data_IF_044292828313
#
_entry.id   IF_044292828313
#
_cell.length_a   1.000
_cell.length_b   1.000
_cell.length_c   1.000
_cell.angle_alpha   90.00
_cell.angle_beta   90.00
_cell.angle_gamma   90.00
#
_symmetry.space_group_name_H-M   'P 1'
#
loop_
_entity.id
_entity.type
_entity.pdbx_description
1 polymer ?
#
# COMPACT_ATOMS: atom_id res chain seq x y z
N UNK A 1 -22.60 -0.59 -12.64
CA UNK A 1 -20.95 -1.65 -13.09
C UNK A 1 -20.17 -0.57 -13.60
N UNK A 2 -20.47 0.19 -14.50
CA UNK A 2 -19.22 1.10 -15.23
C UNK A 2 -18.27 1.82 -13.74
N UNK A 3 -19.48 2.63 -13.09
CA UNK A 3 -19.52 3.70 -12.15
C UNK A 3 -18.80 2.77 -10.82
N UNK A 4 -18.49 1.43 -10.69
CA UNK A 4 -17.59 0.62 -9.75
C UNK A 4 -16.62 0.63 -10.40
N UNK A 5 -16.44 0.06 -11.62
CA UNK A 5 -15.34 -0.56 -12.21
C UNK A 5 -14.32 1.16 -11.85
N UNK A 6 -14.86 2.35 -12.46
CA UNK A 6 -14.26 3.84 -12.30
C UNK A 6 -13.89 3.58 -10.91
N UNK A 7 -14.46 4.12 -9.87
CA UNK A 7 -13.98 3.96 -8.39
C UNK A 7 -13.21 3.23 -8.06
N UNK A 8 -13.20 1.51 -8.33
CA UNK A 8 -12.52 0.90 -7.92
C UNK A 8 -10.66 1.49 -8.89
N UNK A 9 -10.72 1.79 -9.94
CA UNK A 9 -9.67 1.88 -10.77
C UNK A 9 -8.97 3.19 -10.38
N UNK A 10 -9.85 4.22 -10.01
CA UNK A 10 -9.41 5.27 -9.04
C UNK A 10 -8.36 5.14 -7.75
N UNK A 11 -9.28 3.97 -6.87
CA UNK A 11 -8.28 4.10 -5.71
C UNK A 11 -7.36 2.97 -6.00
N UNK A 12 -7.09 2.23 -7.22
CA UNK A 12 -6.13 1.20 -7.33
C UNK A 12 -5.06 1.91 -7.90
N UNK A 13 -5.10 2.85 -8.50
CA UNK A 13 -3.95 3.88 -9.31
C UNK A 13 -3.20 4.70 -8.07
N UNK A 14 -3.82 5.27 -7.25
CA UNK A 14 -3.24 5.91 -6.09
C UNK A 14 -2.86 4.79 -5.57
N UNK A 15 -3.28 3.88 -4.80
CA UNK A 15 -2.42 2.67 -4.33
C UNK A 15 -1.00 2.48 -4.90
N UNK A 16 -1.08 2.16 -6.53
CA UNK A 16 -0.26 1.33 -7.21
C UNK A 16 0.99 2.52 -6.82
N UNK A 17 0.40 4.31 -7.08
CA UNK A 17 1.45 5.05 -7.15
C UNK A 17 1.95 5.27 -6.06
N UNK A 18 1.35 5.20 -4.64
CA UNK A 18 1.92 5.36 -3.29
C UNK A 18 2.67 4.28 -2.99
N UNK A 19 2.03 2.95 -2.53
CA UNK A 19 3.06 1.82 -2.06
C UNK A 19 3.34 1.27 -3.40
N UNK A 20 3.27 1.48 -4.45
CA UNK A 20 4.10 0.86 -5.11
C UNK A 20 4.96 1.38 -5.95
N UNK A 21 4.71 2.43 -6.86
CA UNK A 21 5.73 3.39 -7.91
C UNK A 21 6.36 4.24 -6.89
N UNK A 22 6.49 5.26 -6.06
CA UNK A 22 7.15 5.83 -5.49
C UNK A 22 8.42 5.25 -4.44
N UNK A 23 7.89 4.21 -3.60
CA UNK A 23 8.81 3.36 -2.54
C UNK A 23 9.84 2.61 -3.76
N UNK A 24 8.93 2.39 -4.83
CA UNK A 24 10.02 0.91 -5.92
C UNK A 24 11.10 2.22 -6.38
N UNK A 25 10.52 3.80 -6.71
CA UNK A 25 11.56 4.13 -7.58
C UNK A 25 12.69 5.06 -6.88
N UNK A 26 12.40 4.87 -5.01
CA UNK A 26 13.44 5.36 -4.03
C UNK A 26 14.48 4.50 -4.37
N UNK A 27 14.22 2.98 -4.25
CA UNK A 27 14.98 1.63 -4.28
C UNK A 27 15.54 1.63 -5.82
N UNK A 28 15.20 1.78 -6.45
CA UNK A 28 16.05 1.61 -7.82
C UNK A 28 17.03 2.79 -8.25
N UNK A 29 16.12 4.17 -7.61
CA UNK A 29 17.16 5.43 -8.16
C UNK A 29 17.76 6.00 -7.49
N UNK A 30 17.55 5.61 -5.77
CA UNK A 30 17.54 6.63 -4.47
C UNK A 30 18.19 5.74 -3.55
N UNK A 31 18.71 4.74 -3.05
CA UNK A 31 18.57 3.95 -2.01
C UNK A 31 18.64 4.57 -0.80
N UNK A 32 19.26 5.66 -0.79
CA UNK A 32 19.44 6.61 0.30
C UNK A 32 18.19 6.83 0.85
N UNK A 33 17.13 7.30 -0.01
CA UNK A 33 15.77 7.62 -0.23
C UNK A 33 15.01 7.05 0.22
N UNK A 34 15.06 5.71 -0.01
CA UNK A 34 14.36 4.37 0.33
C UNK A 34 13.98 3.60 1.68
N UNK A 35 15.25 4.48 3.00
CA UNK A 35 15.37 4.28 4.06
C UNK A 35 14.43 5.73 4.43
N UNK A 36 14.33 6.41 4.03
CA UNK A 36 14.23 7.80 5.02
C UNK A 36 13.07 8.26 5.93
N UNK A 37 11.71 6.87 5.24
CA UNK A 37 10.80 6.77 6.10
C UNK A 37 10.81 5.65 7.11
N UNK A 38 11.93 5.20 7.65
CA UNK A 38 12.23 3.46 8.29
C UNK A 38 13.30 3.94 9.42
N UNK A 39 14.14 4.38 8.62
CA UNK A 39 15.62 4.64 9.43
C UNK A 39 15.17 5.49 11.14
N UNK A 40 14.39 7.00 10.67
CA UNK A 40 14.27 7.55 12.13
C UNK A 40 13.54 6.54 12.79
N UNK A 41 12.73 5.65 12.48
CA UNK A 41 11.85 4.71 13.37
C UNK A 41 12.84 3.61 14.20
N UNK A 42 13.72 3.45 13.59
CA UNK A 42 14.93 2.48 14.41
C UNK A 42 14.83 1.29 13.63
N UNK A 43 14.29 1.24 12.51
CA UNK A 43 14.22 -0.33 11.44
C UNK A 43 15.85 0.00 10.85
N UNK A 44 16.26 -1.49 10.24
CA UNK A 44 17.28 -1.52 9.86
C UNK A 44 17.08 -1.17 8.23
N UNK A 45 17.71 -1.22 7.67
CA UNK A 45 17.80 -0.79 5.93
C UNK A 45 17.26 -2.01 5.30
N UNK A 46 17.46 -3.24 5.46
CA UNK A 46 17.14 -4.29 5.15
C UNK A 46 15.35 -4.47 5.06
N UNK A 47 14.65 -4.32 6.42
CA UNK A 47 13.36 -4.32 6.65
C UNK A 47 13.43 -3.33 5.42
N UNK A 48 13.46 -2.26 5.19
CA UNK A 48 12.72 -1.14 4.15
C UNK A 48 12.85 -1.95 3.08
N UNK A 49 14.11 -2.78 2.20
CA UNK A 49 13.83 -3.27 1.15
C UNK A 49 12.82 -4.42 0.85
N UNK A 50 13.00 -5.01 1.84
CA UNK A 50 12.13 -6.15 2.29
C UNK A 50 10.77 -5.85 1.95
N UNK A 51 10.17 -4.75 2.67
CA UNK A 51 8.78 -4.11 2.93
C UNK A 51 8.48 -3.40 1.38
N UNK A 52 9.54 -2.97 0.59
CA UNK A 52 9.24 -2.11 -0.74
C UNK A 52 8.73 -3.31 -1.73
N UNK A 53 9.63 -4.56 -1.93
CA UNK A 53 9.35 -5.40 -2.86
C UNK A 53 8.05 -5.99 -2.52
N UNK A 54 7.62 -6.52 -1.18
CA UNK A 54 6.18 -6.74 -0.45
C UNK A 54 5.43 -5.84 -0.92
N UNK A 55 5.34 -4.44 -1.13
CA UNK A 55 4.35 -3.50 -1.70
C UNK A 55 4.13 -3.72 -2.86
N UNK A 56 4.83 -3.65 -3.65
CA UNK A 56 4.93 -3.67 -4.74
C UNK A 56 3.94 -5.03 -5.60
N UNK A 57 4.64 -6.05 -4.91
CA UNK A 57 3.93 -7.17 -5.04
C UNK A 57 2.52 -7.54 -4.88
N UNK A 58 2.20 -6.60 -3.41
CA UNK A 58 0.58 -6.50 -2.85
C UNK A 58 -0.12 -5.88 -4.22
N UNK A 59 0.78 -4.54 -4.54
CA UNK A 59 0.38 -3.81 -5.22
C UNK A 59 -0.34 -4.49 -7.38
N UNK A 60 0.28 -5.00 -7.37
CA UNK A 60 0.61 -5.75 -8.71
C UNK A 60 -0.46 -7.51 -8.79
N UNK A 61 -0.33 -8.01 -7.31
CA UNK A 61 -1.57 -8.59 -7.43
C UNK A 61 -2.94 -8.17 -7.23
N UNK A 62 -3.16 -6.70 -6.64
CA UNK A 62 -4.53 -6.01 -6.74
C UNK A 62 -4.98 -6.18 -8.32
N UNK A 63 -3.78 -5.27 -9.10
CA UNK A 63 -3.95 -4.59 -9.97
C UNK A 63 -4.69 -5.59 -11.22
N UNK A 64 -3.35 -6.87 -11.52
CA UNK A 64 -3.94 -7.64 -12.41
C UNK A 64 -5.43 -8.72 -12.09
N UNK A 65 -5.82 -8.77 -13.38
CA UNK A 65 -7.16 -9.00 -13.27
C UNK A 65 -7.21 -10.63 -13.21
N UNK A 66 -6.34 -11.25 -14.02
CA UNK A 66 -5.79 -12.92 -13.73
C UNK A 66 -5.59 -13.51 -12.68
N UNK A 67 -4.78 -12.57 -11.66
CA UNK A 67 -4.53 -12.81 -10.38
C UNK A 67 -5.70 -13.27 -9.08
N UNK A 68 -5.33 -14.99 -8.76
CA UNK A 68 -6.52 -15.65 -8.14
C UNK A 68 -7.13 -14.63 -7.14
N UNK A 69 -7.86 -14.60 -6.45
CA UNK A 69 -9.18 -14.19 -5.59
C UNK A 69 -8.33 -14.17 -4.27
N UNK A 70 -8.10 -15.92 -3.74
CA UNK A 70 -7.07 -15.49 -2.44
C UNK A 70 -6.10 -14.64 -2.45
N UNK A 71 -4.84 -14.72 -3.69
CA UNK A 71 -3.69 -14.19 -3.66
C UNK A 71 -4.27 -12.55 -3.08
N UNK A 72 -5.53 -11.98 -4.26
CA UNK A 72 -5.59 -10.54 -4.11
C UNK A 72 -5.92 -9.92 -2.11
N UNK A 73 -6.55 -11.29 -1.63
CA UNK A 73 -7.15 -10.74 -0.57
C UNK A 73 -5.68 -11.20 0.74
N UNK A 74 -5.09 -11.67 0.24
CA UNK A 74 -3.63 -11.79 1.18
C UNK A 74 -2.86 -10.27 0.95
N UNK A 75 -3.05 -9.88 -0.46
CA UNK A 75 -2.21 -8.60 -0.61
C UNK A 75 -3.15 -7.30 -0.16
N UNK A 76 -4.35 -7.53 -0.19
CA UNK A 76 -5.30 -6.63 1.00
C UNK A 76 -4.31 -6.47 2.46
N UNK A 77 -4.97 -8.03 2.36
CA UNK A 77 -4.18 -8.00 4.21
C UNK A 77 -3.18 -7.43 4.97
N UNK A 78 -2.20 -7.76 3.40
CA UNK A 78 -0.70 -7.67 3.62
C UNK A 78 -0.48 -5.81 3.57
N UNK A 79 -0.86 -5.27 2.78
CA UNK A 79 -1.12 -3.49 2.64
C UNK A 79 -1.57 -3.06 3.75
N UNK A 80 -2.99 -3.62 4.27
CA UNK A 80 -3.54 -2.84 5.51
C UNK A 80 -3.10 -3.17 7.20
N UNK A 81 -2.00 -4.35 7.12
CA UNK A 81 -1.31 -4.61 8.18
C UNK A 81 0.05 -3.72 8.18
N UNK A 82 0.71 -3.39 7.08
CA UNK A 82 1.26 -2.40 6.02
C UNK A 82 1.31 -0.84 7.01
N UNK A 83 0.32 -0.63 6.72
CA UNK A 83 -0.62 1.15 7.04
C UNK A 83 -0.72 0.81 8.19
N UNK A 84 -1.21 -0.14 8.66
CA UNK A 84 -1.29 0.35 10.47
C UNK A 84 -0.19 0.12 11.17
N UNK A 85 0.66 -0.87 10.49
CA UNK A 85 2.19 -0.46 11.61
C UNK A 85 2.58 0.98 11.42
N UNK A 86 2.84 1.20 9.87
CA UNK A 86 3.27 2.08 10.07
C UNK A 86 2.94 3.54 10.73
N UNK A 87 1.59 3.57 10.67
CA UNK A 87 0.65 4.80 12.07
C UNK A 87 1.32 4.37 13.23
N UNK A 88 1.60 3.20 13.64
CA UNK A 88 1.88 2.83 15.04
C UNK A 88 2.95 3.19 15.14
N UNK A 89 3.33 2.75 14.22
CA UNK A 89 5.70 3.37 14.50
C UNK A 89 6.07 4.48 14.62
N UNK A 90 5.17 5.49 13.58
CA UNK A 90 5.28 6.70 13.61
C UNK A 90 4.05 7.90 15.15
N UNK A 91 3.29 6.58 15.19
CA UNK A 91 2.46 7.77 16.80
C UNK A 91 4.12 7.12 18.06
N UNK A 92 4.33 6.16 17.79
CA UNK A 92 5.44 5.66 19.15
C UNK A 92 6.77 6.36 18.98
N UNK A 93 7.26 6.27 17.77
CA UNK A 93 9.14 6.80 17.90
C UNK A 93 8.46 7.75 17.89
N UNK A 94 8.24 8.77 16.70
CA UNK A 94 8.57 9.97 16.40
C UNK A 94 7.46 11.56 16.37
N UNK A 95 6.14 10.74 16.88
CA UNK A 95 4.99 11.19 16.96
C UNK A 95 4.35 12.59 16.07
N UNK A 96 5.03 12.28 14.73
CA UNK A 96 4.92 13.25 13.92
C UNK A 96 3.80 13.31 13.13
N UNK A 97 2.34 14.13 13.66
CA UNK A 97 1.24 13.79 12.98
C UNK A 97 1.46 13.50 11.77
N UNK A 98 2.05 14.91 10.72
CA UNK A 98 1.91 14.11 8.96
C UNK A 98 2.09 12.51 8.94
N UNK A 99 3.30 12.14 9.14
CA UNK A 99 4.06 10.63 9.13
C UNK A 99 2.48 9.82 10.10
N UNK A 100 2.40 10.12 11.09
CA UNK A 100 1.22 9.49 11.28
C UNK A 100 -0.45 9.65 10.44
N UNK A 101 -0.91 10.26 10.05
CA UNK A 101 -1.95 10.46 9.36
C UNK A 101 -2.27 10.19 7.84
N UNK A 102 -0.76 9.77 7.37
CA UNK A 102 -0.73 9.78 5.75
C UNK A 102 -1.23 7.97 5.80
N UNK A 103 -0.42 7.23 6.16
CA UNK A 103 -1.11 5.73 6.42
C UNK A 103 -2.11 5.45 6.36
N UNK A 104 -3.09 6.29 7.33
CA UNK A 104 -4.87 6.42 7.56
C UNK A 104 -5.38 6.75 6.25
N UNK A 105 -4.80 7.32 5.69
CA UNK A 105 -5.78 7.96 4.29
C UNK A 105 -5.43 7.05 3.33
N UNK A 106 -4.09 6.29 3.67
CA UNK A 106 -3.98 5.38 2.11
C UNK A 106 -4.48 4.32 2.68
N UNK A 107 -4.81 3.93 3.77
CA UNK A 107 -5.54 2.78 4.21
C UNK A 107 -7.19 2.93 4.08
N UNK A 108 -7.68 4.35 3.90
CA UNK A 108 -9.01 4.34 3.46
C UNK A 108 -9.36 4.61 2.05
N UNK A 109 -8.11 4.89 1.14
CA UNK A 109 -8.57 4.60 -0.15
C UNK A 109 -7.70 3.14 -0.50
N UNK A 110 -7.30 2.37 0.18
CA UNK A 110 -7.06 0.83 0.16
C UNK A 110 -8.52 -0.14 0.02
N UNK A 111 -9.30 0.38 1.38
CA UNK A 111 -10.61 -0.24 2.23
C UNK A 111 -11.71 0.21 0.43
N UNK A 112 -11.64 1.53 0.21
CA UNK A 112 -12.58 1.57 -1.24
C UNK A 112 -12.35 0.67 -2.01
N UNK A 113 -10.71 0.43 -2.38
CA UNK A 113 -10.22 -0.29 -3.78
C UNK A 113 -10.82 -1.84 -3.61
N UNK A 114 -10.33 -2.28 -2.27
CA UNK A 114 -11.05 -3.39 -1.64
C UNK A 114 -12.91 -3.72 -2.07
N UNK A 115 -13.27 -2.65 -1.38
CA UNK A 115 -15.10 -2.78 -1.39
C UNK A 115 -15.60 -2.38 -2.55
N UNK A 116 -15.21 -1.60 -3.24
CA UNK A 116 -15.65 -1.78 -4.78
C UNK A 116 -14.79 -2.86 -5.53
N UNK A 117 -13.64 -3.81 -5.53
CA UNK A 117 -13.23 -4.80 -6.13
C UNK A 117 -14.19 -6.15 -5.80
N UNK A 118 -15.03 -6.24 -5.06
CA UNK A 118 -15.89 -7.30 -4.14
C UNK A 118 -17.08 -6.89 -5.36
N UNK A 119 -17.79 -5.74 -5.08
CA UNK A 119 -19.00 -5.26 -5.99
C UNK A 119 -18.43 -5.57 -7.46
N UNK A 120 -17.67 -5.48 -8.37
CA UNK A 120 -17.14 -5.53 -9.25
C UNK A 120 -17.43 -7.54 -9.27
N UNK A 121 -16.95 -8.41 -8.65
CA UNK A 121 -17.27 -9.65 -8.61
C UNK A 121 -18.47 -10.21 -8.61
N UNK A 122 -19.22 -9.56 -7.43
CA UNK A 122 -20.55 -10.12 -6.66
C UNK A 122 -21.70 -9.72 -8.02
N UNK A 123 -21.15 -8.64 -9.02
CA UNK A 123 -22.08 -8.14 -10.19
C UNK A 123 -21.51 -8.09 -11.42
N UNK A 124 -20.65 -8.50 -11.38
CA UNK A 124 -20.11 -9.21 -13.02
C UNK A 124 -20.15 -10.09 -13.39
#
# INVERSE_FOLDING_TARGET
MKKYKTIFWVATIIIILWEGVMPLSALLFSSEQATIGTRPLGYPDYFAYALIICKVLGVVAISVPQVPARLKEWAYAGLTFNLIFAFISHAAVDQNIGFMLMPLVVLGILAVSYRYNRKIQAHG
#
